data_IF_985768769682
#
_entry.id   IF_985768769682
#
_cell.length_a   1.000
_cell.length_b   1.000
_cell.length_c   1.000
_cell.angle_alpha   90.00
_cell.angle_beta   90.00
_cell.angle_gamma   90.00
#
_symmetry.space_group_name_H-M   'P 1'
#
loop_
_entity.id
_entity.type
_entity.pdbx_description
1 polymer ?
#
# COMPACT_ATOMS: atom_id res chain seq x y z
N UNK A 1 -25.38 16.73 -4.12
CA UNK A 1 -25.96 15.60 -4.07
C UNK A 1 -25.06 14.33 -4.14
N UNK A 2 -24.28 14.33 -3.34
CA UNK A 2 -23.21 13.19 -2.80
C UNK A 2 -23.29 12.23 -1.76
N UNK A 3 -23.58 12.23 -0.76
CA UNK A 3 -24.06 10.88 0.20
C UNK A 3 -24.67 10.09 -0.18
N UNK A 4 -25.69 9.81 -0.93
CA UNK A 4 -26.55 8.96 -1.09
C UNK A 4 -26.19 8.09 -2.53
N UNK A 5 -25.89 8.99 -3.35
CA UNK A 5 -25.33 7.83 -4.59
C UNK A 5 -23.54 7.55 -4.28
N UNK A 6 -23.17 8.14 -3.80
CA UNK A 6 -22.15 7.50 -3.49
C UNK A 6 -22.24 6.31 -2.30
N UNK A 7 -23.34 6.39 -1.34
CA UNK A 7 -23.48 4.85 -0.66
C UNK A 7 -24.03 3.97 -1.48
N UNK A 8 -24.80 3.99 -2.64
CA UNK A 8 -25.30 3.01 -3.56
C UNK A 8 -24.29 3.01 -4.84
N UNK A 9 -23.74 3.44 -5.19
CA UNK A 9 -21.86 2.67 -5.23
C UNK A 9 -21.23 2.18 -4.46
N UNK A 10 -20.88 2.70 -3.65
CA UNK A 10 -20.34 1.56 -2.41
C UNK A 10 -21.04 -0.10 -1.89
N UNK A 11 -22.48 0.19 -1.85
CA UNK A 11 -23.12 -1.16 -2.14
C UNK A 11 -22.95 -1.95 -3.30
N UNK A 12 -22.95 -0.96 -4.50
CA UNK A 12 -22.91 -1.62 -5.85
C UNK A 12 -21.36 -2.25 -5.58
N UNK A 13 -20.10 -1.68 -5.59
CA UNK A 13 -18.94 -2.58 -5.39
C UNK A 13 -19.07 -3.98 -4.54
N UNK A 14 -19.68 -3.70 -3.24
CA UNK A 14 -20.07 -4.73 -2.41
C UNK A 14 -20.55 -5.92 -3.20
N UNK A 15 -21.64 -5.39 -3.55
CA UNK A 15 -22.15 -6.60 -4.18
C UNK A 15 -21.51 -7.44 -5.41
N UNK A 16 -20.14 -6.46 -6.04
CA UNK A 16 -19.86 -6.97 -7.18
C UNK A 16 -18.43 -7.91 -6.40
N UNK A 17 -18.18 -7.50 -5.17
CA UNK A 17 -17.51 -8.15 -4.27
C UNK A 17 -16.33 -7.95 -3.96
N UNK A 18 -14.81 -8.35 -3.43
CA UNK A 18 -13.26 -7.95 -3.05
C UNK A 18 -12.54 -8.72 -4.19
N UNK A 19 -13.24 -9.80 -4.12
CA UNK A 19 -12.18 -11.05 -4.72
C UNK A 19 -12.46 -10.69 -6.53
N UNK A 20 -13.37 -9.61 -6.77
CA UNK A 20 -13.77 -9.97 -8.12
C UNK A 20 -13.90 -8.20 -8.50
N UNK A 21 -12.70 -7.45 -7.43
CA UNK A 21 -12.87 -6.00 -7.88
C UNK A 21 -11.68 -5.96 -8.52
N UNK A 22 -11.94 -6.06 -9.92
CA UNK A 22 -11.04 -5.45 -11.34
C UNK A 22 -11.36 -4.60 -11.91
N UNK A 23 -10.40 -4.11 -12.85
CA UNK A 23 -10.70 -2.41 -13.59
C UNK A 23 -11.60 -3.42 -14.39
N UNK A 24 -12.02 -4.11 -15.45
CA UNK A 24 -12.74 -4.89 -15.99
C UNK A 24 -14.14 -4.48 -14.91
N UNK A 25 -14.50 -5.21 -14.00
CA UNK A 25 -15.93 -4.89 -13.40
C UNK A 25 -16.22 -3.59 -12.47
N UNK A 26 -15.33 -2.79 -12.25
CA UNK A 26 -15.64 -1.65 -12.09
C UNK A 26 -15.54 -0.17 -13.51
N UNK A 27 -15.86 -0.74 -14.49
CA UNK A 27 -15.73 -0.14 -16.06
C UNK A 27 -16.85 -1.06 -16.30
N UNK A 28 -17.39 -2.00 -16.11
CA UNK A 28 -18.96 -2.74 -16.03
C UNK A 28 -19.69 -2.11 -15.53
N UNK A 29 -19.62 -1.93 -14.12
CA UNK A 29 -20.59 -1.59 -13.11
C UNK A 29 -20.52 0.13 -13.44
N UNK A 30 -19.94 0.61 -13.92
CA UNK A 30 -20.07 2.18 -14.38
C UNK A 30 -20.83 2.39 -15.55
N UNK A 31 -20.37 1.49 -16.50
CA UNK A 31 -21.49 1.15 -17.98
C UNK A 31 -22.87 1.35 -17.47
N UNK A 32 -23.26 0.08 -16.46
CA UNK A 32 -24.66 -0.39 -16.78
C UNK A 32 -25.31 0.71 -15.50
N UNK A 33 -24.67 1.26 -14.51
CA UNK A 33 -24.97 2.66 -14.07
C UNK A 33 -25.67 4.29 -15.16
N UNK A 34 -24.23 3.90 -15.91
CA UNK A 34 -24.87 4.99 -17.44
C UNK A 34 -25.60 4.49 -17.64
N UNK A 35 -26.21 3.29 -18.37
CA UNK A 35 -26.93 2.50 -19.78
C UNK A 35 -28.64 2.82 -18.73
N UNK A 36 -28.09 2.59 -16.98
CA UNK A 36 -29.29 3.06 -15.94
C UNK A 36 -30.28 4.81 -15.87
N UNK A 37 -29.49 5.30 -16.38
CA UNK A 37 -29.54 6.56 -16.48
C UNK A 37 -28.97 7.19 -14.64
N UNK A 38 -28.38 6.50 -13.86
CA UNK A 38 -27.96 6.55 -12.59
C UNK A 38 -26.41 7.73 -12.69
N UNK A 39 -26.29 7.97 -13.74
CA UNK A 39 -25.27 8.23 -13.85
C UNK A 39 -24.74 8.90 -14.89
N UNK A 40 -24.15 10.05 -15.80
CA UNK A 40 -23.58 10.96 -17.05
C UNK A 40 -22.29 9.86 -16.92
N UNK A 41 -21.91 9.52 -18.82
CA UNK A 41 -20.75 9.42 -18.62
C UNK A 41 -19.47 9.83 -18.51
N UNK A 42 -19.62 11.39 -17.77
CA UNK A 42 -18.50 12.18 -17.35
C UNK A 42 -18.34 11.70 -15.67
N UNK A 43 -19.24 11.44 -15.03
CA UNK A 43 -19.47 10.92 -13.76
C UNK A 43 -19.36 9.58 -13.55
N UNK A 44 -19.17 8.65 -14.88
CA UNK A 44 -18.63 7.55 -14.68
C UNK A 44 -17.51 7.72 -14.95
N UNK A 45 -16.81 7.78 -15.68
CA UNK A 45 -15.32 7.82 -16.26
C UNK A 45 -14.26 8.75 -14.81
N UNK A 46 -14.96 9.34 -14.16
CA UNK A 46 -14.64 9.86 -12.96
C UNK A 46 -14.47 8.59 -12.02
N UNK A 47 -15.76 8.40 -11.79
CA UNK A 47 -16.23 7.08 -10.58
C UNK A 47 -14.73 5.78 -11.04
N UNK A 48 -14.60 5.62 -12.10
CA UNK A 48 -14.10 4.02 -12.56
C UNK A 48 -12.52 4.77 -11.99
N UNK A 49 -11.65 6.03 -12.28
CA UNK A 49 -10.65 7.07 -11.76
C UNK A 49 -10.13 6.89 -10.46
N UNK A 50 -11.37 7.45 -9.97
CA UNK A 50 -11.11 7.70 -8.69
C UNK A 50 -11.09 6.45 -7.51
N UNK A 51 -11.74 5.04 -8.04
CA UNK A 51 -11.75 3.99 -7.46
C UNK A 51 -10.43 3.18 -7.73
N UNK A 52 -9.61 3.28 -9.01
CA UNK A 52 -8.54 2.92 -9.30
C UNK A 52 -7.36 3.84 -8.61
N UNK A 53 -7.23 4.74 -8.65
CA UNK A 53 -6.30 6.28 -7.54
C UNK A 53 -6.65 5.68 -6.11
N UNK A 54 -7.63 5.61 -6.01
CA UNK A 54 -7.78 5.17 -4.34
C UNK A 54 -7.52 3.55 -3.98
N UNK A 55 -7.18 2.71 -5.08
CA UNK A 55 -6.51 1.42 -4.48
C UNK A 55 -5.35 1.46 -4.53
N UNK A 56 -4.82 2.26 -5.69
CA UNK A 56 -3.25 2.34 -5.61
C UNK A 56 -2.78 2.89 -4.39
N UNK A 57 -3.50 4.11 -4.17
CA UNK A 57 -3.04 4.49 -2.86
C UNK A 57 -3.29 4.06 -1.97
N UNK A 58 -4.48 3.03 -1.36
CA UNK A 58 -4.53 2.08 -0.18
C UNK A 58 -3.78 0.71 -0.27
N UNK A 59 -2.76 0.54 -1.76
CA UNK A 59 -1.88 -0.21 -1.38
C UNK A 59 -0.73 -0.07 -1.44
N UNK A 60 -0.08 1.10 -1.52
CA UNK A 60 1.20 1.79 -1.01
C UNK A 60 0.84 1.45 0.43
N UNK A 61 0.13 2.20 0.93
CA UNK A 61 0.29 2.67 2.37
C UNK A 61 0.10 1.02 3.42
N UNK A 62 -0.38 0.04 2.52
CA UNK A 62 -0.48 -1.47 3.15
C UNK A 62 0.59 -2.15 3.16
N UNK A 63 1.11 -1.71 2.14
CA UNK A 63 2.93 -2.52 2.05
C UNK A 63 3.61 -1.79 2.89
N UNK A 64 3.79 -0.25 3.17
CA UNK A 64 4.09 0.23 3.83
C UNK A 64 4.20 -0.49 4.98
N UNK A 65 2.91 0.04 5.70
CA UNK A 65 2.63 -0.63 7.00
C UNK A 65 3.10 -2.40 7.15
N UNK A 66 3.14 -2.92 5.97
CA UNK A 66 3.54 -4.28 6.11
C UNK A 66 5.06 -4.49 6.46
N UNK A 67 5.42 -3.91 5.84
CA UNK A 67 7.39 -3.68 5.62
C UNK A 67 7.21 -3.32 6.87
N UNK A 68 7.33 -2.48 7.41
CA UNK A 68 7.13 -2.01 8.74
C UNK A 68 6.62 -2.89 10.34
N UNK A 69 5.73 -3.39 10.01
CA UNK A 69 5.77 -4.45 11.09
C UNK A 69 6.20 -5.88 10.48
N UNK A 70 7.20 -6.44 9.21
CA UNK A 70 8.01 -7.01 9.25
C UNK A 70 9.10 -6.73 9.97
N UNK A 71 9.76 -5.51 9.67
CA UNK A 71 10.86 -4.75 10.10
C UNK A 71 10.74 -4.98 12.04
N UNK A 72 9.47 -4.96 12.64
CA UNK A 72 9.14 -4.67 13.94
C UNK A 72 9.78 -5.91 14.27
N UNK A 73 9.15 -7.01 13.76
CA UNK A 73 8.50 -8.68 13.73
C UNK A 73 10.13 -9.17 14.15
N UNK A 74 10.92 -9.27 12.74
CA UNK A 74 12.28 -9.67 12.51
C UNK A 74 13.19 -8.65 13.71
N UNK A 75 13.10 -7.24 14.40
CA UNK A 75 13.69 -6.99 15.55
C UNK A 75 13.80 -7.60 17.03
N UNK A 76 12.08 -7.93 16.76
CA UNK A 76 12.28 -8.63 18.11
C UNK A 76 12.19 -10.05 18.08
N UNK A 77 12.34 -10.76 16.97
CA UNK A 77 12.42 -12.07 16.93
C UNK A 77 14.09 -12.14 16.78
N UNK A 78 15.04 -11.45 17.33
CA UNK A 78 16.40 -11.65 17.63
C UNK A 78 17.10 -12.24 15.93
N UNK A 79 16.70 -12.08 15.13
CA UNK A 79 16.98 -12.05 13.91
C UNK A 79 17.96 -10.62 13.23
N UNK A 80 19.46 -10.92 13.43
CA UNK A 80 20.35 -9.84 13.23
C UNK A 80 20.37 -9.48 11.86
N UNK A 81 19.96 -8.11 11.74
CA UNK A 81 19.77 -7.36 10.59
C UNK A 81 21.18 -7.23 9.60
N UNK A 82 21.40 -7.01 8.28
CA UNK A 82 22.49 -7.35 7.94
C UNK A 82 23.43 -5.77 8.10
N UNK A 83 22.25 -4.11 8.89
CA UNK A 83 22.99 -3.37 9.11
C UNK A 83 23.45 -3.88 10.32
N UNK A 84 23.12 -4.73 11.59
CA UNK A 84 23.55 -4.61 12.48
C UNK A 84 25.11 -5.08 12.51
N UNK A 85 25.53 -5.59 11.65
CA UNK A 85 26.53 -7.19 11.29
C UNK A 85 27.24 -5.66 10.45
N UNK A 86 27.04 -4.28 9.93
CA UNK A 86 28.30 -3.31 9.08
C UNK A 86 27.94 -2.70 10.48
N UNK A 87 27.29 -2.50 11.00
CA UNK A 87 27.61 -1.18 12.46
C UNK A 87 28.25 -2.16 13.34
N UNK A 88 28.72 -3.68 13.11
CA UNK A 88 30.32 -4.14 13.71
C UNK A 88 31.38 -4.32 13.56
N UNK A 89 30.79 -4.15 12.61
CA UNK A 89 32.23 -4.27 11.59
C UNK A 89 32.97 -2.81 12.03
N UNK A 90 32.19 -1.43 11.83
CA UNK A 90 32.77 -0.54 11.79
C UNK A 90 33.39 -0.39 13.20
N UNK A 91 32.67 -0.90 13.80
CA UNK A 91 32.73 -0.37 15.51
C UNK A 91 34.39 -1.64 15.68
N UNK A 92 35.01 -2.86 14.80
CA UNK A 92 35.67 -3.39 15.01
C UNK A 92 37.00 -2.57 14.38
N UNK A 93 37.19 -2.24 12.83
CA UNK A 93 37.86 -1.32 12.35
C UNK A 93 38.21 -0.09 13.44
N UNK A 94 37.35 0.51 13.58
CA UNK A 94 37.64 1.65 14.72
C UNK A 94 38.38 1.55 15.99
N UNK A 95 38.19 -0.56 16.59
CA UNK A 95 38.99 -0.72 17.99
C UNK A 95 40.20 -1.21 17.20
N UNK A 96 40.51 -1.75 15.76
CA UNK A 96 41.68 -1.79 15.51
C UNK A 96 42.63 -0.55 15.13
N UNK A 97 42.03 0.17 15.27
CA UNK A 97 42.94 1.66 14.53
C UNK A 97 43.26 2.17 15.63
N UNK A 98 42.78 2.03 16.92
CA UNK A 98 42.75 2.62 18.20
C UNK A 98 43.88 1.66 18.95
N UNK A 99 43.77 0.34 18.71
CA UNK A 99 44.92 -0.71 19.31
C UNK A 99 46.20 -0.45 18.55
N UNK A 100 46.35 -0.13 17.07
CA UNK A 100 47.22 -0.24 16.51
C UNK A 100 48.18 1.09 17.26
N UNK A 101 47.18 2.25 17.29
CA UNK A 101 47.44 3.92 17.75
C UNK A 101 48.24 3.55 18.46
N UNK A 102 47.80 2.43 19.72
CA UNK A 102 48.50 2.30 21.04
C UNK A 102 49.52 1.79 21.02
N UNK A 103 50.38 0.96 19.87
CA UNK A 103 51.22 0.05 19.98
C UNK A 103 52.69 0.44 19.81
N UNK A 104 52.10 1.86 18.74
CA UNK A 104 53.33 2.36 18.27
C UNK A 104 54.16 4.02 19.20
#
# INVERSE_FOLDING_TARGET
MSEMSDMVRKMGLFGIGVISLTQEKIEEFSQEMIKKGDMSKEEGKKFVKDVLSEKEKQMKDFEDKINERVKETLQKSGVVMKSDISALERKIEKLEKTVNSMKK
#
